data_IF_047533683944
#
_entry.id   IF_047533683944
#
_cell.length_a   1.000
_cell.length_b   1.000
_cell.length_c   1.000
_cell.angle_alpha   90.00
_cell.angle_beta   90.00
_cell.angle_gamma   90.00
#
_symmetry.space_group_name_H-M   'P 1'
#
loop_
_entity.id
_entity.type
_entity.pdbx_description
1 polymer ?
#
# COMPACT_ATOMS: atom_id res chain seq x y z
N UNK A 1 26.05 -42.95 -21.94
CA UNK A 1 25.88 -41.62 -22.46
C UNK A 1 24.36 -41.17 -21.27
N UNK A 2 24.35 -41.16 -20.34
CA UNK A 2 23.18 -40.87 -19.71
C UNK A 2 23.40 -39.18 -19.75
N UNK A 3 21.63 -38.77 -20.41
CA UNK A 3 21.47 -37.87 -20.36
C UNK A 3 20.20 -37.21 -19.01
N UNK A 4 20.40 -37.17 -18.08
CA UNK A 4 19.24 -36.62 -17.29
C UNK A 4 19.55 -35.14 -17.42
N UNK A 5 18.37 -34.63 -18.04
CA UNK A 5 17.72 -33.47 -18.42
C UNK A 5 16.71 -33.20 -17.62
N UNK A 6 16.63 -32.87 -16.38
CA UNK A 6 15.87 -32.23 -15.19
C UNK A 6 16.48 -31.19 -14.51
N UNK A 7 16.41 -29.88 -15.37
CA UNK A 7 16.09 -28.79 -14.60
C UNK A 7 14.58 -28.02 -15.17
N UNK A 8 13.77 -27.28 -14.08
CA UNK A 8 13.22 -26.59 -13.75
C UNK A 8 13.56 -25.54 -14.33
N UNK A 9 12.67 -24.77 -14.95
CA UNK A 9 12.91 -23.27 -15.55
C UNK A 9 11.59 -22.54 -15.56
N UNK A 10 10.86 -22.51 -14.62
CA UNK A 10 9.69 -21.97 -13.72
C UNK A 10 9.80 -20.82 -12.73
N UNK A 11 11.16 -20.65 -12.56
CA UNK A 11 11.53 -19.32 -11.70
C UNK A 11 11.51 -18.25 -12.23
N UNK A 12 11.24 -17.61 -13.55
CA UNK A 12 11.54 -16.61 -13.76
C UNK A 12 10.41 -15.76 -14.28
N UNK A 13 9.22 -15.50 -13.17
CA UNK A 13 8.04 -14.21 -13.22
C UNK A 13 8.11 -14.09 -11.72
N UNK A 14 8.62 -14.43 -10.97
CA UNK A 14 8.43 -14.01 -8.65
C UNK A 14 9.71 -13.07 -8.82
N UNK A 15 10.66 -12.60 -9.31
CA UNK A 15 11.74 -11.88 -9.33
C UNK A 15 11.89 -10.31 -8.92
N UNK A 16 10.48 -9.88 -8.61
CA UNK A 16 10.35 -7.75 -8.52
C UNK A 16 9.49 -7.57 -6.95
N UNK A 17 8.91 -8.27 -6.40
CA UNK A 17 8.67 -8.09 -4.95
C UNK A 17 9.34 -8.27 -3.96
N UNK A 18 9.43 -7.49 -3.02
CA UNK A 18 10.31 -7.89 -1.75
C UNK A 18 9.93 -8.86 -0.75
N UNK A 19 10.64 -9.28 -0.06
CA UNK A 19 10.15 -10.23 0.49
C UNK A 19 8.88 -9.86 1.76
N UNK A 20 7.75 -10.42 2.01
CA UNK A 20 6.73 -10.34 2.35
C UNK A 20 5.69 -11.41 3.08
N UNK A 21 5.61 -11.32 4.04
CA UNK A 21 5.31 -12.51 5.21
C UNK A 21 3.44 -13.16 4.80
N UNK A 22 2.73 -11.60 4.31
CA UNK A 22 1.38 -11.53 4.03
C UNK A 22 1.02 -12.29 2.31
N UNK A 23 0.97 -13.73 2.82
CA UNK A 23 -0.11 -14.32 1.26
C UNK A 23 -0.48 -13.81 0.69
N UNK A 24 -1.46 -13.12 1.09
CA UNK A 24 -2.82 -12.32 0.69
C UNK A 24 -2.47 -10.93 -0.29
N UNK A 25 -1.78 -10.58 0.06
CA UNK A 25 -0.98 -9.45 -0.01
C UNK A 25 -0.37 -9.44 -1.26
N UNK A 26 0.73 -10.53 -0.95
CA UNK A 26 1.50 -11.68 -2.74
C UNK A 26 0.63 -11.87 -3.45
N UNK A 27 -0.41 -12.66 -3.29
CA UNK A 27 -1.27 -12.87 -4.26
C UNK A 27 -2.21 -11.76 -4.97
N UNK A 28 -2.24 -10.54 -4.23
CA UNK A 28 -2.89 -9.36 -4.81
C UNK A 28 -1.80 -8.76 -5.91
N UNK A 29 -0.70 -8.69 -5.49
CA UNK A 29 0.26 -8.42 -6.13
C UNK A 29 0.90 -8.90 -7.43
N UNK A 30 0.68 -10.03 -7.07
CA UNK A 30 0.98 -11.03 -8.57
C UNK A 30 -0.08 -11.41 -10.17
N UNK A 31 -1.11 -11.24 -9.60
CA UNK A 31 -2.17 -10.87 -10.25
C UNK A 31 -3.28 -10.00 -10.12
N UNK A 32 -2.46 -8.38 -10.36
CA UNK A 32 -3.69 -6.58 -10.11
C UNK A 32 -4.84 -6.97 -11.55
N UNK A 33 -5.99 -7.95 -10.74
CA UNK A 33 -7.07 -7.69 -11.55
C UNK A 33 -7.96 -6.28 -11.03
N UNK A 34 -8.31 -5.44 -12.08
CA UNK A 34 -9.22 -4.65 -12.27
C UNK A 34 -10.27 -4.60 -10.63
N UNK A 35 -10.59 -5.82 -10.06
CA UNK A 35 -11.56 -6.05 -9.36
C UNK A 35 -10.52 -6.24 -8.20
N UNK A 36 -9.66 -6.53 -8.08
CA UNK A 36 -8.45 -6.23 -6.55
C UNK A 36 -8.39 -4.65 -6.05
N UNK A 37 -8.66 -4.30 -6.98
CA UNK A 37 -7.66 -2.66 -7.03
C UNK A 37 -9.20 -1.65 -5.79
N UNK A 38 -8.64 -1.04 -4.79
CA UNK A 38 -9.13 -0.56 -3.53
C UNK A 38 -8.58 1.10 -4.68
N UNK A 39 -9.73 2.08 -3.60
CA UNK A 39 -9.39 3.23 -3.94
C UNK A 39 -9.20 4.06 -3.23
N UNK A 40 -8.05 4.45 -2.29
CA UNK A 40 -7.62 5.76 -1.53
C UNK A 40 -8.08 6.85 -1.86
N UNK A 41 -9.09 7.12 -0.93
CA UNK A 41 -9.50 8.75 -1.18
C UNK A 41 -8.52 9.82 0.21
N UNK A 42 -7.89 10.29 0.20
CA UNK A 42 -6.82 11.17 0.76
C UNK A 42 -7.06 13.18 0.59
N UNK A 43 -7.53 13.59 1.43
CA UNK A 43 -8.14 14.73 1.23
C UNK A 43 -8.55 15.19 -0.26
N UNK A 44 -8.09 15.54 -1.08
CA UNK A 44 -8.57 15.93 -2.81
C UNK A 44 -7.87 14.56 -3.87
N UNK A 45 -6.89 14.05 -3.47
CA UNK A 45 -6.18 12.70 -4.28
C UNK A 45 -7.19 11.18 -4.04
N UNK A 46 -7.23 11.06 -5.07
CA UNK A 46 -7.41 9.76 -5.31
C UNK A 46 -6.51 8.81 -5.95
N UNK A 47 -6.51 7.87 -5.28
CA UNK A 47 -5.16 6.49 -6.13
C UNK A 47 -5.45 5.46 -5.69
N UNK A 48 -5.64 4.54 -6.65
CA UNK A 48 -5.94 2.88 -6.54
C UNK A 48 -4.72 2.43 -6.11
N UNK A 49 -5.06 1.55 -5.04
CA UNK A 49 -4.07 0.80 -4.57
C UNK A 49 -4.75 -0.60 -4.69
N UNK A 50 -3.56 -1.63 -4.69
CA UNK A 50 -3.22 -3.13 -4.26
C UNK A 50 -2.90 -3.23 -3.08
N UNK A 51 -3.55 -4.66 -2.56
CA UNK A 51 -3.18 -4.89 -1.35
C UNK A 51 -4.18 -5.95 -0.79
N UNK A 52 -3.99 -6.32 0.21
CA UNK A 52 -5.04 -6.90 1.00
C UNK A 52 -5.88 -6.02 1.91
N UNK A 53 -7.26 -6.56 1.89
CA UNK A 53 -8.00 -5.21 2.80
C UNK A 53 -7.76 -5.10 4.19
N UNK A 54 -6.81 -5.89 4.93
CA UNK A 54 -6.04 -5.73 6.48
C UNK A 54 -4.80 -3.96 5.89
N UNK A 55 -4.14 -4.52 5.33
CA UNK A 55 -2.90 -3.49 4.89
C UNK A 55 -3.35 -2.41 4.16
N UNK A 56 -4.51 -2.42 3.55
CA UNK A 56 -4.58 -1.34 2.81
C UNK A 56 -5.81 -0.34 3.93
N UNK A 57 -6.39 -0.96 5.03
CA UNK A 57 -7.26 -0.50 6.18
C UNK A 57 -6.30 0.34 6.90
N UNK A 58 -5.14 -0.31 7.21
CA UNK A 58 -4.10 0.62 7.70
C UNK A 58 -3.28 1.68 7.04
N UNK A 59 -3.06 1.12 6.24
CA UNK A 59 -2.34 2.19 5.33
C UNK A 59 -3.13 3.55 5.47
N UNK A 60 -4.42 3.63 5.25
CA UNK A 60 -5.45 4.21 4.95
C UNK A 60 -5.72 5.14 6.19
N UNK A 61 -5.31 3.95 7.78
CA UNK A 61 -5.50 4.73 9.15
C UNK A 61 -4.51 5.58 9.20
N UNK A 62 -2.98 5.14 8.94
CA UNK A 62 -1.83 5.91 8.90
C UNK A 62 -1.73 7.27 8.40
N UNK A 63 -2.03 7.08 7.39
CA UNK A 63 -2.63 8.44 6.50
C UNK A 63 -3.71 9.28 7.03
N UNK A 64 -4.38 8.78 7.42
CA UNK A 64 -5.52 9.65 8.53
C UNK A 64 -4.57 10.43 9.73
N UNK A 65 -3.52 10.23 10.12
CA UNK A 65 -2.93 11.01 10.63
C UNK A 65 -2.31 12.15 10.54
N UNK A 66 -2.51 12.39 9.62
CA UNK A 66 -1.73 13.40 8.75
C UNK A 66 -3.00 14.09 7.53
N UNK A 67 -4.16 13.81 7.92
CA UNK A 67 -4.71 14.64 6.80
C UNK A 67 -5.89 15.18 7.84
N UNK A 68 -6.60 16.57 7.08
CA UNK A 68 -7.04 17.44 7.90
C UNK A 68 -8.95 17.02 7.48
N UNK A 69 -8.68 16.28 6.74
CA UNK A 69 -10.39 15.82 6.13
C UNK A 69 -10.55 14.35 6.76
N UNK A 70 -10.46 13.21 5.45
CA UNK A 70 -10.70 12.07 5.21
C UNK A 70 -9.35 11.05 4.86
N UNK A 71 -9.04 9.78 5.24
CA UNK A 71 -8.90 8.95 4.43
C UNK A 71 -9.30 7.60 4.49
N UNK A 72 -10.44 7.56 3.43
CA UNK A 72 -11.34 6.36 3.40
C UNK A 72 -10.66 5.83 2.48
N UNK A 73 -11.14 4.52 2.28
CA UNK A 73 -11.15 3.33 1.43
C UNK A 73 -12.25 2.95 0.27
N UNK A 74 -12.54 3.00 -1.13
CA UNK A 74 -13.22 2.41 -1.54
C UNK A 74 -13.21 0.92 -2.02
N UNK A 75 -13.71 0.47 -2.24
CA UNK A 75 -13.61 -0.96 -2.58
C UNK A 75 -14.50 -1.30 -3.81
N UNK A 76 -14.78 -0.11 -4.51
CA UNK A 76 -15.32 0.66 -5.70
C UNK A 76 -14.81 1.66 -6.56
N UNK A 77 -15.14 2.08 -7.62
CA UNK A 77 -14.53 3.01 -8.57
C UNK A 77 -15.42 4.60 -8.35
N UNK A 78 -14.19 5.39 -7.22
CA UNK A 78 -15.59 6.35 -7.06
C UNK A 78 -15.80 7.42 -8.42
N UNK A 79 -17.34 7.69 -7.86
CA UNK A 79 -18.57 8.41 -9.09
C UNK A 79 -17.49 9.14 -9.75
N UNK A 80 -17.29 10.07 -9.47
CA UNK A 80 -16.00 11.00 -10.01
C UNK A 80 -14.89 10.56 -10.78
N UNK A 81 -14.44 9.40 -10.77
CA UNK A 81 -13.47 8.54 -11.03
C UNK A 81 -12.33 9.11 -10.71
N UNK A 82 -10.90 8.88 -10.73
CA UNK A 82 -9.38 9.55 -10.70
C UNK A 82 -9.40 10.82 -11.43
N UNK A 83 -9.15 12.01 -10.64
CA UNK A 83 -9.31 13.03 -11.50
C UNK A 83 -8.29 13.53 -11.77
N UNK A 84 -7.37 13.17 -11.50
CA UNK A 84 -5.72 13.85 -12.08
C UNK A 84 -5.55 12.33 -13.32
N UNK A 85 -5.58 13.07 -14.40
CA UNK A 85 -5.27 12.22 -15.72
C UNK A 85 -3.94 11.61 -15.76
N UNK A 86 -2.83 11.89 -15.39
CA UNK A 86 -2.24 11.04 -15.20
C UNK A 86 -1.90 9.99 -14.52
N UNK A 87 -2.54 10.20 -13.30
CA UNK A 87 -2.92 8.83 -12.41
C UNK A 87 -4.08 7.72 -13.40
N UNK A 88 -4.66 8.22 -14.05
CA UNK A 88 -5.81 7.12 -15.07
C UNK A 88 -5.06 6.30 -15.86
N UNK A 89 -3.57 6.99 -16.04
CA UNK A 89 -2.83 6.24 -16.88
C UNK A 89 -1.53 5.40 -15.80
N UNK A 90 -1.73 5.70 -14.72
CA UNK A 90 -0.70 5.33 -14.22
C UNK A 90 -0.65 3.95 -13.36
N UNK A 91 -1.80 3.11 -13.58
CA UNK A 91 -2.01 1.83 -14.17
C UNK A 91 -1.29 0.90 -15.20
N UNK A 92 -0.45 1.77 -16.18
CA UNK A 92 0.04 0.91 -16.84
C UNK A 92 1.31 1.54 -16.71
N UNK A 93 2.24 1.74 -15.51
CA UNK A 93 3.44 2.34 -15.56
C UNK A 93 3.96 0.92 -14.54
N UNK A 94 5.33 0.64 -15.33
CA UNK A 94 5.87 -0.81 -15.27
C UNK A 94 6.31 -1.06 -13.43
N UNK A 95 6.50 0.10 -12.91
CA UNK A 95 7.23 0.68 -11.73
C UNK A 95 6.35 0.95 -10.66
N UNK A 96 5.48 0.49 -10.19
CA UNK A 96 4.32 0.84 -8.65
C UNK A 96 5.73 0.71 -7.65
N UNK A 97 5.62 1.77 -6.81
CA UNK A 97 6.17 2.11 -5.72
C UNK A 97 5.71 0.96 -4.65
N UNK A 98 6.40 0.23 -3.93
CA UNK A 98 5.30 -0.92 -3.26
C UNK A 98 5.96 -0.26 -1.74
N UNK A 99 4.64 0.07 -0.94
CA UNK A 99 5.00 0.73 0.53
C UNK A 99 4.57 -0.35 1.78
N UNK A 100 6.07 -0.97 2.14
CA UNK A 100 5.92 -1.95 3.19
C UNK A 100 4.85 -1.47 4.20
N UNK A 101 3.63 -2.00 4.90
CA UNK A 101 2.84 -1.91 5.73
C UNK A 101 2.89 -3.21 6.90
N UNK A 102 3.45 -2.77 7.94
CA UNK A 102 3.90 -4.06 8.71
C UNK A 102 4.27 -5.87 8.11
N UNK A 103 3.81 -6.77 7.94
CA UNK A 103 4.41 -7.63 7.00
C UNK A 103 3.58 -8.03 6.02
N UNK A 104 3.09 -6.91 5.49
CA UNK A 104 2.61 -7.28 4.02
C UNK A 104 3.05 -5.79 3.36
N UNK A 105 1.90 -5.36 2.16
CA UNK A 105 2.81 -4.33 1.18
C UNK A 105 1.89 -3.74 0.33
N UNK A 106 1.74 -2.67 0.07
CA UNK A 106 0.75 -1.82 -0.37
C UNK A 106 1.46 -1.20 -1.85
N UNK A 107 0.62 -1.49 -2.85
CA UNK A 107 1.15 -0.74 -4.61
C UNK A 107 0.44 0.79 -4.68
N UNK A 108 0.99 1.89 -5.28
CA UNK A 108 0.63 2.83 -5.44
C UNK A 108 0.45 2.96 -6.83
N UNK A 109 -1.06 2.65 -7.69
CA UNK A 109 -1.03 2.84 -8.82
C UNK A 109 -1.70 4.58 -8.93
N UNK A 110 -0.57 5.67 -8.75
CA UNK A 110 -0.83 7.13 -9.36
C UNK A 110 0.72 7.33 -9.92
N UNK A 111 0.31 8.67 -10.84
CA UNK A 111 1.41 9.16 -11.20
C UNK A 111 2.75 9.62 -9.69
N UNK A 112 3.76 9.94 -10.52
CA UNK A 112 4.78 10.28 -9.75
C UNK A 112 4.78 11.27 -8.34
N UNK A 113 4.35 12.46 -9.00
CA UNK A 113 3.79 13.62 -7.93
C UNK A 113 2.93 12.88 -6.65
N UNK A 114 1.59 12.31 -7.04
CA UNK A 114 1.11 11.83 -6.23
C UNK A 114 1.02 10.69 -5.46
N UNK A 115 2.31 9.73 -5.89
CA UNK A 115 3.19 8.55 -5.21
C UNK A 115 3.79 9.14 -4.15
N UNK A 116 4.26 9.77 -4.59
CA UNK A 116 5.43 10.73 -3.75
C UNK A 116 4.40 11.35 -2.56
N UNK A 117 3.37 12.30 -2.64
CA UNK A 117 2.36 12.77 -1.80
C UNK A 117 2.06 11.71 -0.68
N UNK A 118 1.49 10.88 -1.26
CA UNK A 118 0.96 9.66 -0.52
C UNK A 118 1.85 8.95 0.51
N UNK A 119 3.08 8.22 -0.42
CA UNK A 119 4.26 8.05 0.46
C UNK A 119 4.67 8.81 2.04
N UNK A 120 4.86 10.15 1.40
CA UNK A 120 5.13 11.30 2.59
C UNK A 120 4.18 11.44 3.68
N UNK A 121 2.65 11.35 2.84
CA UNK A 121 1.49 11.27 4.26
C UNK A 121 1.73 10.03 5.12
N UNK A 122 1.81 8.75 4.53
CA UNK A 122 2.12 7.96 5.27
C UNK A 122 3.18 7.61 6.43
N UNK A 123 4.18 7.98 5.43
CA UNK A 123 5.81 8.11 6.65
C UNK A 123 5.80 9.08 7.90
N UNK A 124 4.94 10.32 7.67
CA UNK A 124 5.00 11.46 8.58
C UNK A 124 3.54 10.67 9.30
N UNK A 125 2.64 10.28 8.90
CA UNK A 125 1.58 8.99 9.68
C UNK A 125 2.42 8.38 10.74
N UNK A 126 3.20 7.43 9.66
CA UNK A 126 4.04 6.75 10.82
C UNK A 126 4.84 7.22 12.18
N UNK A 127 5.27 8.37 11.76
CA UNK A 127 6.09 8.95 12.67
C UNK A 127 5.09 9.86 13.66
N UNK A 128 4.00 9.66 14.00
CA UNK A 128 3.15 10.39 14.23
C UNK A 128 2.37 9.64 15.26
N UNK A 129 1.91 8.09 15.13
CA UNK A 129 1.48 7.01 15.61
C UNK A 129 2.51 6.45 16.79
N UNK A 130 3.71 6.47 16.39
CA UNK A 130 4.94 5.99 17.35
C UNK A 130 4.95 6.57 18.06
N UNK A 131 4.86 8.35 18.50
CA UNK A 131 4.72 9.51 18.86
C UNK A 131 3.74 9.33 19.60
N UNK A 132 2.61 8.76 19.67
CA UNK A 132 1.10 8.96 20.36
C UNK A 132 1.63 7.42 20.90
N UNK A 133 2.20 6.00 20.62
CA UNK A 133 2.11 5.08 21.28
C UNK A 133 3.38 5.14 22.12
N UNK A 134 4.18 5.97 22.12
CA UNK A 134 5.52 6.37 22.74
C UNK A 134 4.40 7.08 24.03
N UNK A 135 3.57 8.02 24.25
CA UNK A 135 3.31 9.36 25.08
C UNK A 135 2.35 7.85 26.25
N UNK A 136 1.37 7.21 25.18
CA UNK A 136 0.30 6.46 25.70
C UNK A 136 1.27 5.48 26.81
N UNK A 137 2.51 5.16 26.71
CA UNK A 137 3.19 3.90 27.64
C UNK A 137 3.68 4.57 28.18
N UNK A 138 4.42 5.73 28.38
CA UNK A 138 4.95 7.23 29.38
C UNK A 138 3.75 7.38 30.60
N UNK A 139 2.68 7.46 29.63
CA UNK A 139 1.06 7.82 30.65
C UNK A 139 1.15 7.22 31.59
N UNK A 140 0.98 5.15 30.92
CA UNK A 140 0.18 4.09 31.81
C UNK A 140 1.84 3.59 32.96
N UNK A 141 2.91 4.18 32.84
CA UNK A 141 3.60 3.96 33.43
C UNK A 141 4.25 4.85 34.51
N UNK A 142 3.31 6.37 34.50
CA UNK A 142 3.36 7.40 35.26
C UNK A 142 2.23 7.05 36.64
N UNK A 143 1.08 6.28 36.01
CA UNK A 143 -0.07 6.29 37.01
C UNK A 143 0.07 5.18 37.67
N UNK A 144 0.85 4.67 37.85
CA UNK A 144 1.46 3.11 38.71
C UNK A 144 2.54 3.82 39.75
N UNK A 145 2.82 4.51 39.90
CA UNK A 145 3.62 5.15 41.20
C UNK A 145 3.02 5.70 42.24
#
# INVERSE_FOLDING_TARGET
MDLGDSLHHDSDRNQDLPPMQCEACELALQSPERHTLSFLLLDQLTAPLIGCDDHLQQFASICGYTTEASADLLNHRPAGGVSCPSCGLAAHTPHQPLVPVEDGAVAILACPEHQTEIINRFQTGLDTQHQLTAQLDMAAHHDVS
#
